data_IF_394040165069
#
_entry.id   IF_394040165069
#
_cell.length_a   1.000
_cell.length_b   1.000
_cell.length_c   1.000
_cell.angle_alpha   90.00
_cell.angle_beta   90.00
_cell.angle_gamma   90.00
#
_symmetry.space_group_name_H-M   'P 1'
#
loop_
_entity.id
_entity.type
_entity.pdbx_description
1 polymer ?
#
# COMPACT_ATOMS: atom_id res chain seq x y z
N UNK A 1 -15.78 6.26 17.19
CA UNK A 1 -14.70 5.62 16.48
C UNK A 1 -13.55 4.24 17.09
N UNK A 2 -14.26 3.38 17.07
CA UNK A 2 -13.49 2.01 17.34
C UNK A 2 -12.88 0.97 16.14
N UNK A 3 -12.16 0.19 16.59
CA UNK A 3 -11.10 0.06 15.43
C UNK A 3 -12.20 -1.05 15.39
N UNK A 4 -12.03 -1.35 13.48
CA UNK A 4 -12.63 -2.41 12.51
C UNK A 4 -12.14 -3.40 11.85
N UNK A 5 -12.20 -4.56 11.92
CA UNK A 5 -11.59 -4.99 10.15
C UNK A 5 -11.70 -4.00 9.15
N UNK A 6 -10.46 -3.92 8.37
CA UNK A 6 -10.79 -3.33 7.36
C UNK A 6 -9.65 -3.88 6.08
N UNK A 7 -10.04 -3.70 4.97
CA UNK A 7 -8.86 -4.47 3.96
C UNK A 7 -8.76 -3.17 2.92
N UNK A 8 -6.86 -2.87 3.07
CA UNK A 8 -6.31 -2.35 1.95
C UNK A 8 -5.66 -2.86 0.13
N UNK A 9 -6.18 -2.94 -0.63
CA UNK A 9 -5.99 -3.05 -1.89
C UNK A 9 -4.72 -2.15 -2.23
N UNK A 10 -3.11 -2.37 -2.42
CA UNK A 10 -2.73 -1.93 -3.69
C UNK A 10 -2.53 -2.38 -4.94
N UNK A 11 -2.53 -1.77 -6.08
CA UNK A 11 -2.36 -2.41 -7.48
C UNK A 11 -1.74 -0.97 -8.24
N UNK A 12 -0.61 -0.88 -8.16
CA UNK A 12 0.43 -0.24 -8.34
C UNK A 12 1.30 -0.97 -9.48
N UNK A 13 0.84 -0.54 -11.12
CA UNK A 13 1.82 -1.12 -12.41
C UNK A 13 3.11 0.33 -11.75
N UNK A 14 3.06 1.69 -11.78
CA UNK A 14 4.48 1.96 -11.45
C UNK A 14 5.34 1.63 -10.51
N UNK A 15 4.41 1.56 -9.44
CA UNK A 15 5.73 0.81 -8.31
C UNK A 15 5.74 -0.72 -8.29
N UNK A 16 5.21 -1.18 -9.44
CA UNK A 16 5.39 -2.76 -9.72
C UNK A 16 4.91 -3.59 -8.41
N UNK A 17 3.82 -3.30 -7.58
CA UNK A 17 3.65 -3.89 -6.70
C UNK A 17 2.02 -4.08 -6.23
N UNK A 18 1.50 -5.23 -5.94
CA UNK A 18 0.69 -5.49 -5.99
C UNK A 18 0.17 -6.05 -4.02
N UNK A 19 -0.78 -6.00 -3.42
CA UNK A 19 -1.13 -6.53 -2.12
C UNK A 19 -2.34 -6.12 -1.91
N UNK A 20 -2.87 -7.56 -1.33
CA UNK A 20 -3.86 -7.93 -0.40
C UNK A 20 -3.64 -7.57 1.27
N UNK A 21 -3.53 -6.63 1.75
CA UNK A 21 -3.03 -6.17 3.36
C UNK A 21 -4.59 -6.16 4.07
N UNK A 22 -4.13 -6.77 5.07
CA UNK A 22 -5.58 -6.77 6.35
C UNK A 22 -4.85 -6.72 7.27
N UNK A 23 -6.22 -5.64 8.35
CA UNK A 23 -5.62 -5.15 9.10
C UNK A 23 -6.92 -4.39 9.68
N UNK A 24 -6.89 -3.59 11.09
CA UNK A 24 -7.78 -2.83 11.52
C UNK A 24 -7.89 -1.28 11.65
N UNK A 25 -8.82 -0.73 11.19
CA UNK A 25 -8.67 0.91 10.53
C UNK A 25 -9.50 1.46 11.95
N UNK A 26 -9.05 2.45 12.60
CA UNK A 26 -9.50 3.23 13.54
C UNK A 26 -9.38 4.84 13.20
N UNK A 27 -10.17 5.41 13.86
CA UNK A 27 -9.99 7.33 14.02
C UNK A 27 -9.54 7.28 15.21
N UNK A 28 -8.47 8.11 14.81
CA UNK A 28 -7.17 8.75 16.24
C UNK A 28 -6.90 9.77 16.01
N UNK A 29 -6.58 10.62 17.52
CA UNK A 29 -6.31 11.17 17.76
C UNK A 29 -4.98 11.84 18.40
N UNK A 30 -4.35 11.99 17.41
CA UNK A 30 -2.79 12.07 17.41
C UNK A 30 -2.32 13.23 17.19
N UNK A 31 -2.03 14.88 17.22
CA UNK A 31 -1.72 15.62 16.69
C UNK A 31 -0.20 15.68 16.26
N UNK A 32 0.53 15.04 17.38
CA UNK A 32 1.90 14.58 16.57
C UNK A 32 2.09 14.15 15.13
N UNK A 33 1.27 12.97 15.03
CA UNK A 33 1.03 11.96 13.97
C UNK A 33 0.37 12.67 12.72
N UNK A 34 -0.66 13.86 12.98
CA UNK A 34 -1.15 14.65 11.84
C UNK A 34 -0.47 15.22 11.84
N UNK A 35 0.71 15.75 12.06
CA UNK A 35 1.47 17.57 12.08
C UNK A 35 2.91 16.80 11.38
N UNK A 36 3.15 15.35 11.45
CA UNK A 36 4.13 14.47 10.71
C UNK A 36 4.08 14.33 9.21
N UNK A 37 2.37 13.81 8.99
CA UNK A 37 1.96 13.42 7.40
C UNK A 37 1.25 14.84 6.77
N UNK A 38 0.87 16.09 7.71
CA UNK A 38 0.46 17.01 6.82
C UNK A 38 1.06 17.54 5.73
N UNK A 39 0.62 17.81 4.00
CA UNK A 39 1.30 18.32 3.44
C UNK A 39 0.38 19.04 2.63
N UNK A 40 0.63 19.71 1.29
CA UNK A 40 0.56 20.65 0.99
C UNK A 40 -0.95 20.17 0.17
N UNK A 41 -0.95 19.30 -0.27
CA UNK A 41 -1.76 18.36 -1.07
C UNK A 41 -3.05 18.45 -0.07
N UNK A 42 -3.27 18.19 1.32
CA UNK A 42 -4.36 18.12 2.29
C UNK A 42 -4.70 19.41 2.44
N UNK A 43 -3.44 20.44 2.98
CA UNK A 43 -3.77 21.82 2.71
C UNK A 43 -4.54 22.27 2.22
N UNK A 44 -4.89 22.34 0.61
CA UNK A 44 -5.68 22.13 -0.11
C UNK A 44 -7.13 22.03 -0.49
N UNK A 45 -7.24 21.04 0.62
CA UNK A 45 -8.66 20.58 1.02
C UNK A 45 -9.22 21.33 1.77
N UNK A 46 -8.51 21.46 3.12
CA UNK A 46 -8.77 21.73 4.60
C UNK A 46 -8.88 23.31 4.95
N UNK A 47 -9.79 24.41 4.62
CA UNK A 47 -9.39 25.52 4.70
C UNK A 47 -8.93 25.89 6.22
N UNK A 48 -9.32 25.20 7.11
CA UNK A 48 -9.14 25.16 8.89
C UNK A 48 -7.28 24.80 8.79
N UNK A 49 -7.38 24.26 7.83
CA UNK A 49 -5.94 23.11 7.97
C UNK A 49 -5.49 22.40 8.56
N UNK A 50 -4.69 21.83 9.79
CA UNK A 50 -4.39 20.77 10.45
C UNK A 50 -5.77 20.68 11.52
N UNK A 51 -5.97 22.13 11.93
CA UNK A 51 -7.06 22.44 13.30
C UNK A 51 -8.70 22.42 12.32
N UNK A 52 -8.58 22.10 10.87
CA UNK A 52 -10.65 22.34 10.37
C UNK A 52 -11.03 20.84 11.23
N UNK A 53 -12.66 21.45 11.58
CA UNK A 53 -13.02 20.45 12.00
C UNK A 53 -13.15 19.15 11.81
N UNK A 54 -13.43 19.42 10.18
CA UNK A 54 -13.61 18.03 9.14
C UNK A 54 -12.39 17.04 8.89
N UNK A 55 -11.60 17.13 8.99
CA UNK A 55 -10.14 16.79 9.40
C UNK A 55 -10.40 15.50 10.14
N UNK A 56 -9.85 14.26 9.63
CA UNK A 56 -9.94 13.06 10.71
C UNK A 56 -9.03 12.32 10.35
N UNK A 57 -8.00 12.12 11.30
CA UNK A 57 -7.02 10.96 11.19
C UNK A 57 -7.67 9.60 11.26
N UNK A 58 -7.41 8.80 10.10
CA UNK A 58 -7.79 7.30 10.12
C UNK A 58 -5.96 6.35 10.35
N UNK A 59 -5.97 5.74 11.27
CA UNK A 59 -4.61 4.67 11.45
C UNK A 59 -4.89 3.27 10.96
N UNK A 60 -4.31 2.37 10.13
CA UNK A 60 -4.98 1.33 9.87
C UNK A 60 -3.69 0.41 10.73
N UNK A 61 -3.59 -0.47 11.43
CA UNK A 61 -2.69 -1.02 11.68
C UNK A 61 -3.22 -2.83 10.86
N UNK A 62 -1.52 -3.11 10.23
CA UNK A 62 -1.26 -4.12 9.34
C UNK A 62 -1.57 -5.36 10.24
N UNK A 63 -2.10 -6.67 10.00
CA UNK A 63 -1.95 -7.63 10.45
C UNK A 63 -1.43 -9.21 9.54
N UNK A 64 -1.95 -8.95 8.46
CA UNK A 64 -1.50 -9.81 7.31
C UNK A 64 -1.46 -9.12 5.87
N UNK A 65 -0.80 -9.58 4.84
CA UNK A 65 -0.52 -9.29 3.98
C UNK A 65 -0.02 -10.13 3.11
N UNK A 66 -0.86 -10.60 1.89
CA UNK A 66 -0.25 -11.17 0.10
C UNK A 66 0.20 -10.17 -0.32
N UNK A 67 1.85 -10.44 -0.88
CA UNK A 67 2.15 -9.20 -1.71
C UNK A 67 2.64 -9.80 -3.03
N UNK A 68 2.98 -9.12 -4.11
CA UNK A 68 3.45 -9.45 -5.08
C UNK A 68 4.14 -8.33 -5.41
N UNK A 69 5.52 -8.47 -5.98
CA UNK A 69 6.18 -7.46 -7.02
C UNK A 69 6.59 -8.38 -8.18
N UNK A 70 6.56 -7.52 -9.22
CA UNK A 70 7.46 -7.72 -10.43
C UNK A 70 8.07 -6.90 -11.30
N UNK A 71 8.91 -7.46 -12.48
CA UNK A 71 10.21 -6.82 -13.07
C UNK A 71 9.40 -5.72 -14.14
N UNK A 72 8.23 -5.65 -14.36
CA UNK A 72 7.22 -4.64 -15.19
C UNK A 72 6.86 -4.84 -16.43
N UNK A 73 7.04 -4.21 -17.33
CA UNK A 73 6.40 -4.02 -18.67
C UNK A 73 8.12 -4.73 -19.19
N UNK A 74 9.09 -4.38 -18.76
CA UNK A 74 10.20 -4.68 -19.63
C UNK A 74 11.14 -6.17 -18.76
N UNK A 75 11.40 -6.13 -17.63
CA UNK A 75 11.25 -7.55 -17.28
C UNK A 75 10.27 -8.66 -17.55
N UNK A 76 9.22 -8.41 -18.11
CA UNK A 76 8.07 -9.24 -18.26
C UNK A 76 8.36 -9.50 -20.00
N UNK A 77 8.40 -8.64 -20.66
CA UNK A 77 9.00 -8.56 -22.13
C UNK A 77 10.99 -9.37 -21.83
N UNK A 78 11.73 -9.65 -21.22
CA UNK A 78 12.91 -10.01 -21.16
C UNK A 78 12.13 -11.57 -20.76
N UNK A 79 11.64 -11.71 -20.16
CA UNK A 79 11.53 -13.29 -19.18
C UNK A 79 10.64 -13.85 -20.73
N UNK A 80 9.46 -13.34 -21.79
CA UNK A 80 9.30 -13.80 -22.33
C UNK A 80 9.92 -14.52 -23.89
N UNK A 81 10.63 -13.81 -24.05
CA UNK A 81 11.83 -13.60 -25.32
C UNK A 81 13.04 -15.05 -24.45
N UNK A 82 13.12 -14.94 -23.93
CA UNK A 82 13.95 -16.33 -22.78
C UNK A 82 13.69 -17.35 -22.44
N UNK A 83 11.71 -17.50 -22.39
CA UNK A 83 10.89 -18.58 -22.28
C UNK A 83 11.27 -19.16 -23.53
N UNK A 84 10.98 -18.56 -24.61
CA UNK A 84 10.77 -19.38 -26.31
C UNK A 84 12.51 -19.55 -26.77
N UNK A 85 13.18 -19.58 -26.10
CA UNK A 85 14.30 -20.22 -26.18
C UNK A 85 15.28 -21.47 -25.19
N UNK A 86 14.93 -20.67 -23.72
CA UNK A 86 15.03 -21.82 -23.42
C UNK A 86 14.55 -22.63 -22.15
N UNK A 87 12.82 -22.77 -23.18
CA UNK A 87 12.28 -23.60 -22.60
C UNK A 87 12.10 -23.72 -21.11
N UNK A 88 12.15 -22.79 -20.06
CA UNK A 88 12.13 -22.21 -18.80
C UNK A 88 11.02 -21.33 -18.53
N UNK A 89 9.95 -21.69 -17.53
CA UNK A 89 9.16 -20.59 -17.06
C UNK A 89 9.37 -19.42 -16.91
N UNK A 90 8.88 -18.53 -17.28
CA UNK A 90 9.24 -16.91 -16.87
C UNK A 90 9.40 -16.41 -15.41
N UNK A 91 10.24 -16.10 -15.14
CA UNK A 91 10.27 -15.56 -13.70
C UNK A 91 9.69 -13.98 -13.72
N UNK A 92 8.40 -14.00 -13.20
CA UNK A 92 7.86 -12.46 -13.34
C UNK A 92 7.60 -11.74 -11.58
N UNK A 93 8.77 -12.02 -10.63
CA UNK A 93 9.04 -11.67 -9.81
C UNK A 93 8.96 -12.43 -8.46
N UNK A 94 8.57 -11.21 -7.43
CA UNK A 94 8.36 -12.27 -6.16
C UNK A 94 6.86 -12.21 -5.58
N UNK A 95 6.06 -13.31 -4.57
CA UNK A 95 5.33 -13.02 -4.30
C UNK A 95 5.50 -13.68 -2.49
N UNK A 96 4.69 -13.09 -1.60
CA UNK A 96 4.86 -13.75 -0.16
C UNK A 96 3.77 -12.93 0.40
N UNK A 97 3.60 -14.12 1.49
CA UNK A 97 2.91 -13.96 2.94
C UNK A 97 3.49 -12.77 3.52
N UNK A 98 3.32 -11.59 4.37
CA UNK A 98 3.65 -10.87 5.82
C UNK A 98 3.06 -10.78 6.82
N UNK A 99 3.44 -11.70 7.96
CA UNK A 99 3.17 -11.42 9.18
C UNK A 99 3.08 -10.08 9.98
N UNK A 100 2.64 -9.39 10.30
CA UNK A 100 3.09 -8.19 10.90
C UNK A 100 2.55 -8.32 13.08
N UNK A 101 1.93 -9.29 12.92
CA UNK A 101 1.71 -9.45 14.43
C UNK A 101 2.64 -10.14 15.19
N UNK A 102 3.64 -9.90 15.11
CA UNK A 102 5.12 -10.05 16.02
C UNK A 102 5.33 -9.48 16.85
#
# INVERSE_FOLDING_TARGET
GGAKPAQFIVASGDAQIYANIEGTARIVQDPSKLDEIWNAVADAWFEGGEADPDVTLVRFDLSDAEAWTTGGRLGFLYEIAKAQVTDEKPDMGAHGRLNFAA
#
